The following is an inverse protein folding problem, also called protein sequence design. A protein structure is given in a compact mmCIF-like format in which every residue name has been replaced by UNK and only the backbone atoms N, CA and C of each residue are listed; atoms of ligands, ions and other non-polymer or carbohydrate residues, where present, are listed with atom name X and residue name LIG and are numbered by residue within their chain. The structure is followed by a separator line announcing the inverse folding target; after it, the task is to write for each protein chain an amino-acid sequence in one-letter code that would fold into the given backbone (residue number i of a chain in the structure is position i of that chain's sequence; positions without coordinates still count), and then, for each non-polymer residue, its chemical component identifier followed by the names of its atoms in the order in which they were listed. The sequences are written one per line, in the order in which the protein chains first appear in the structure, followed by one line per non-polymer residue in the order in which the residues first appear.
data_IF_251959357530
#
_entry.id   IF_251959357530
#
_cell.length_a   1.000
_cell.length_b   1.000
_cell.length_c   1.000
_cell.angle_alpha   90.00
_cell.angle_beta   90.00
_cell.angle_gamma   90.00
#
_symmetry.space_group_name_H-M   'P 1'
#
loop_
_entity.id
_entity.type
_entity.pdbx_description
1 polymer ?
#
# COMPACT_ATOMS: atom_id res chain seq x y z
N UNK A 1 26.12 23.99 31.51
CA UNK A 1 26.51 22.96 30.68
C UNK A 1 24.86 22.25 30.47
N UNK A 2 24.39 22.11 31.56
CA UNK A 2 22.53 21.28 31.27
C UNK A 2 21.81 22.43 30.18
N UNK A 3 21.66 23.51 29.50
CA UNK A 3 21.73 24.20 28.50
C UNK A 3 22.08 23.95 27.38
N UNK A 4 23.22 24.20 27.17
CA UNK A 4 24.20 23.18 25.69
C UNK A 4 23.59 21.84 25.57
N UNK A 5 23.51 20.87 26.78
CA UNK A 5 23.18 19.66 26.47
C UNK A 5 21.96 19.69 25.63
N UNK A 6 20.93 20.34 26.41
CA UNK A 6 19.10 20.64 25.93
C UNK A 6 19.16 21.18 24.87
N UNK A 7 19.98 21.98 24.08
CA UNK A 7 20.05 22.07 22.95
C UNK A 7 20.62 21.60 21.52
N UNK A 8 21.80 20.68 22.24
CA UNK A 8 21.82 19.33 21.37
C UNK A 8 21.25 19.01 21.19
N UNK A 9 20.31 18.11 22.29
CA UNK A 9 19.70 17.10 22.21
C UNK A 9 18.18 17.42 21.18
N UNK A 10 17.84 18.60 21.19
CA UNK A 10 16.91 19.38 20.91
C UNK A 10 17.36 19.15 18.68
N UNK A 11 18.57 20.02 18.60
CA UNK A 11 19.08 19.55 17.46
C UNK A 11 19.27 18.97 16.69
N UNK A 12 19.90 17.39 17.68
CA UNK A 12 19.44 15.89 17.15
C UNK A 12 18.05 15.32 16.96
N UNK A 13 17.32 15.87 17.86
CA UNK A 13 15.66 15.28 17.49
C UNK A 13 14.97 15.50 15.76
N UNK A 14 15.82 16.92 15.49
CA UNK A 14 15.38 17.33 13.87
C UNK A 14 15.84 16.43 12.59
N UNK A 15 16.83 16.14 13.14
CA UNK A 15 17.94 14.88 12.24
C UNK A 15 16.99 12.99 12.30
N UNK A 16 15.43 13.49 12.54
CA UNK A 16 15.01 11.83 12.88
C UNK A 16 13.82 11.87 11.54
N UNK A 17 14.63 12.05 9.99
CA UNK A 17 13.71 12.05 9.38
C UNK A 17 12.90 10.54 9.35
N UNK A 18 11.04 10.98 9.58
CA UNK A 18 10.44 9.66 9.34
C UNK A 18 10.38 9.02 7.99
N UNK A 19 10.56 7.90 7.88
CA UNK A 19 10.68 6.81 6.43
C UNK A 19 8.89 6.69 6.01
N UNK A 20 8.21 7.72 5.31
CA UNK A 20 7.43 6.60 4.60
C UNK A 20 7.69 5.81 3.78
N UNK A 21 6.42 4.90 3.87
CA UNK A 21 6.32 3.72 2.68
C UNK A 21 5.95 4.55 1.66
N UNK A 22 6.39 3.77 0.43
CA UNK A 22 5.86 4.14 -1.18
C UNK A 22 4.76 4.25 -1.08
N UNK A 23 4.39 5.16 -1.69
CA UNK A 23 2.98 5.56 -1.49
C UNK A 23 1.99 4.97 -2.92
N UNK A 24 2.54 3.97 -3.49
CA UNK A 24 1.96 3.51 -4.71
C UNK A 24 0.76 2.34 -4.33
N UNK A 25 -0.09 2.45 -5.64
CA UNK A 25 -1.06 1.59 -5.17
C UNK A 25 -0.56 0.20 -4.98
N UNK A 26 -1.69 -0.85 -4.59
CA UNK A 26 -1.51 -1.75 -4.15
C UNK A 26 -1.82 -2.84 -5.46
N UNK A 27 -0.86 -3.46 -5.82
CA UNK A 27 -1.28 -3.91 -7.26
C UNK A 27 -0.99 -5.74 -7.45
N UNK A 28 -1.69 -6.02 -7.61
CA UNK A 28 -2.37 -7.37 -7.05
C UNK A 28 -3.34 -7.76 -8.34
N UNK A 29 -2.28 -8.96 -8.80
CA UNK A 29 -1.67 -9.82 -10.09
C UNK A 29 -2.74 -11.05 -10.26
N UNK A 30 -3.70 -11.62 -10.93
CA UNK A 30 -4.36 -12.29 -11.31
C UNK A 30 -4.11 -13.26 -12.50
N UNK A 31 -3.99 -14.20 -12.72
CA UNK A 31 -4.80 -14.97 -14.04
C UNK A 31 -5.77 -15.06 -14.77
N UNK A 32 -6.17 -14.00 -15.56
CA UNK A 32 -7.66 -14.07 -16.42
C UNK A 32 -8.13 -14.80 -17.67
N UNK A 33 -7.76 -16.45 -17.35
CA UNK A 33 -8.17 -17.10 -18.06
C UNK A 33 -8.21 -18.66 -17.79
N UNK A 34 -8.88 -18.27 -16.31
CA UNK A 34 -10.01 -19.56 -15.02
C UNK A 34 -10.88 -18.87 -14.92
N UNK A 35 -12.12 -19.24 -15.50
CA UNK A 35 -13.44 -18.77 -14.99
C UNK A 35 -13.69 -20.10 -13.76
N UNK A 36 -14.29 -20.21 -12.58
CA UNK A 36 -15.05 -18.56 -12.67
C UNK A 36 -14.18 -17.60 -11.23
N UNK A 37 -12.64 -18.04 -11.35
CA UNK A 37 -12.11 -17.54 -10.59
C UNK A 37 -11.75 -16.13 -11.18
N UNK A 38 -11.02 -16.13 -12.13
CA UNK A 38 -11.11 -14.83 -13.27
C UNK A 38 -10.72 -14.86 -14.43
N UNK A 39 -11.25 -14.08 -15.34
CA UNK A 39 -11.25 -14.22 -16.86
C UNK A 39 -11.63 -12.60 -17.02
N UNK A 40 -11.46 -12.66 -18.49
CA UNK A 40 -11.58 -10.93 -19.10
C UNK A 40 -12.95 -11.03 -19.98
N UNK A 41 -13.77 -9.95 -18.95
CA UNK A 41 -15.14 -9.67 -20.07
C UNK A 41 -14.98 -9.15 -21.41
N UNK A 42 -15.98 -9.28 -22.42
CA UNK A 42 -16.08 -9.28 -23.45
C UNK A 42 -15.29 -7.24 -23.82
N UNK A 43 -15.61 -6.51 -22.79
CA UNK A 43 -15.50 -5.02 -22.86
C UNK A 43 -13.94 -4.93 -21.90
N UNK A 44 -13.19 -6.00 -22.40
CA UNK A 44 -11.56 -6.12 -21.32
C UNK A 44 -11.71 -5.81 -19.90
N UNK A 45 -12.73 -6.26 -19.48
CA UNK A 45 -12.37 -6.03 -18.08
C UNK A 45 -12.41 -7.29 -17.43
N UNK A 46 -11.10 -7.31 -16.07
CA UNK A 46 -11.63 -8.38 -14.93
C UNK A 46 -12.64 -8.86 -14.84
N UNK A 47 -13.41 -10.04 -14.02
CA UNK A 47 -14.11 -10.47 -13.43
C UNK A 47 -13.97 -11.87 -12.85
N UNK A 48 -14.46 -12.36 -11.59
CA UNK A 48 -14.71 -13.75 -11.07
C UNK A 48 -13.98 -13.44 -9.82
N UNK A 49 -14.21 -14.26 -8.44
CA UNK A 49 -13.72 -14.75 -7.39
C UNK A 49 -12.47 -13.49 -7.03
N UNK A 50 -11.66 -14.34 -7.29
CA UNK A 50 -10.41 -13.57 -7.23
C UNK A 50 -10.37 -11.89 -7.30
N UNK A 51 -11.03 -11.63 -8.27
CA UNK A 51 -11.13 -10.24 -8.52
C UNK A 51 -11.69 -9.19 -8.11
N UNK A 52 -13.30 -10.23 -7.01
CA UNK A 52 -13.82 -9.71 -6.29
C UNK A 52 -12.88 -9.20 -4.91
N UNK A 53 -12.31 -10.75 -4.17
CA UNK A 53 -11.45 -10.73 -3.35
C UNK A 53 -10.62 -10.01 -3.27
N UNK A 54 -9.62 -9.83 -4.31
CA UNK A 54 -9.09 -8.55 -4.65
C UNK A 54 -9.34 -7.17 -3.98
N UNK A 55 -10.31 -6.75 -4.46
CA UNK A 55 -11.33 -5.15 -4.20
C UNK A 55 -11.74 -5.42 -2.78
N UNK A 56 -12.08 -6.40 -2.10
CA UNK A 56 -12.46 -6.32 -0.99
C UNK A 56 -11.37 -6.26 0.08
N UNK A 57 -10.09 -7.02 -0.53
CA UNK A 57 -8.78 -6.78 0.55
C UNK A 57 -8.42 -5.04 0.26
N UNK A 58 -8.48 -4.22 -0.50
CA UNK A 58 -7.46 -3.08 -1.18
C UNK A 58 -8.87 -2.19 -0.12
N UNK A 59 -10.11 -2.95 0.18
CA UNK A 59 -11.50 -1.73 0.65
C UNK A 59 -11.05 -2.19 2.12
N UNK A 60 -10.62 -3.03 2.56
CA UNK A 60 -10.40 -3.42 4.10
C UNK A 60 -8.77 -2.95 4.31
N UNK A 61 -7.91 -2.88 3.46
CA UNK A 61 -6.29 -2.38 3.73
C UNK A 61 -6.64 -0.84 3.95
N UNK A 62 -7.45 0.14 3.04
CA UNK A 62 -7.66 0.90 2.90
C UNK A 62 -6.39 1.43 2.08
N UNK A 63 -5.92 1.12 0.67
CA UNK A 63 -5.25 1.01 -0.05
C UNK A 63 -5.56 1.50 -1.62
#
# INVERSE_FOLDING_TARGET
MKKRVLLGALALSVLCVQTFADEKPLKIGIEAAYPPFASKASDGSIVGFDYDIGNALCAEMKV
#
